data_IF_826445753323
#
_entry.id   IF_826445753323
#
_cell.length_a   1.000
_cell.length_b   1.000
_cell.length_c   1.000
_cell.angle_alpha   90.00
_cell.angle_beta   90.00
_cell.angle_gamma   90.00
#
_symmetry.space_group_name_H-M   'P 1'
#
loop_
_entity.id
_entity.type
_entity.pdbx_description
1 polymer ?
#
# COMPACT_ATOMS: atom_id res chain seq x y z
N UNK A 1 17.46 2.77 -7.18
CA UNK A 1 16.10 3.47 -6.34
C UNK A 1 15.96 3.70 -5.30
N UNK A 2 15.83 4.79 -4.80
CA UNK A 2 16.01 5.41 -3.18
C UNK A 2 14.34 6.26 -3.25
N UNK A 3 13.48 5.81 -1.92
CA UNK A 3 12.48 6.81 -1.94
C UNK A 3 12.82 8.35 -1.23
N UNK A 4 11.65 8.78 -0.90
CA UNK A 4 11.59 10.28 -0.53
C UNK A 4 11.43 10.30 1.02
N UNK A 5 11.76 9.25 2.02
CA UNK A 5 11.41 8.79 3.68
C UNK A 5 12.45 8.69 4.55
N UNK A 6 14.07 9.68 4.12
CA UNK A 6 15.39 9.43 4.60
C UNK A 6 15.75 10.88 5.32
N UNK A 7 14.77 12.08 5.30
CA UNK A 7 15.30 13.33 6.00
C UNK A 7 14.22 14.12 6.60
N UNK A 8 14.73 15.40 7.06
CA UNK A 8 13.54 16.40 6.55
C UNK A 8 13.41 17.16 5.80
N UNK A 9 12.18 17.65 5.32
CA UNK A 9 12.31 18.32 3.68
C UNK A 9 12.58 17.44 3.24
N UNK A 10 12.38 16.30 2.88
CA UNK A 10 12.85 15.36 1.47
C UNK A 10 11.43 14.71 1.44
N UNK A 11 10.35 14.33 1.72
CA UNK A 11 8.91 13.96 1.34
C UNK A 11 8.71 14.86 0.41
N UNK A 12 8.02 14.17 -1.15
CA UNK A 12 7.49 14.58 -2.26
C UNK A 12 8.42 15.88 -3.01
N UNK A 13 9.64 15.62 -2.33
CA UNK A 13 10.64 16.72 -3.27
C UNK A 13 12.01 16.37 -3.23
N UNK A 14 12.28 15.08 -2.84
CA UNK A 14 13.53 14.81 -2.81
C UNK A 14 13.31 13.12 -3.13
N UNK A 15 14.05 12.21 -3.93
CA UNK A 15 14.19 11.16 -4.14
C UNK A 15 13.89 10.34 -6.12
N UNK A 16 14.07 9.08 -6.06
CA UNK A 16 14.14 8.88 -7.41
C UNK A 16 12.70 8.16 -7.51
N UNK A 17 11.80 8.33 -6.56
CA UNK A 17 9.97 8.10 -6.96
C UNK A 17 9.89 8.96 -5.11
N UNK A 18 8.33 9.22 -5.39
CA UNK A 18 7.95 9.78 -4.17
C UNK A 18 6.60 9.06 -3.38
N UNK A 19 6.63 8.95 -2.50
CA UNK A 19 6.02 7.96 -1.84
C UNK A 19 5.16 9.29 -0.53
N UNK A 20 5.41 10.70 -0.50
CA UNK A 20 4.90 11.24 0.16
C UNK A 20 3.88 11.40 1.45
N UNK A 21 3.21 10.19 1.84
CA UNK A 21 2.64 10.01 3.10
C UNK A 21 2.19 8.49 3.00
N UNK A 22 1.73 7.67 4.21
CA UNK A 22 1.08 6.39 4.07
C UNK A 22 0.03 6.46 2.94
N UNK A 23 -0.36 5.51 2.40
CA UNK A 23 -1.91 5.44 1.80
C UNK A 23 -2.28 6.95 0.22
N UNK A 24 -0.52 7.16 0.25
CA UNK A 24 -0.75 8.57 -0.83
C UNK A 24 -1.21 7.99 -2.27
N UNK A 25 -2.47 8.62 -2.71
CA UNK A 25 -3.41 8.33 -3.91
C UNK A 25 -3.54 9.87 -4.34
N UNK A 26 -2.88 10.57 -5.23
CA UNK A 26 -3.04 11.98 -5.69
C UNK A 26 -4.29 11.86 -6.48
N UNK A 27 -5.27 10.99 -6.88
CA UNK A 27 -5.98 11.32 -8.43
C UNK A 27 -5.87 11.63 -9.45
N UNK A 28 -4.67 12.25 -9.53
CA UNK A 28 -4.21 13.37 -10.69
C UNK A 28 -2.69 12.60 -11.05
N UNK A 29 -2.52 12.69 -12.71
CA UNK A 29 -1.63 12.28 -12.97
C UNK A 29 -0.45 12.77 -12.38
N UNK A 30 1.04 12.42 -11.94
CA UNK A 30 1.95 12.83 -11.49
C UNK A 30 3.22 13.02 -12.27
N UNK A 31 3.91 13.68 -12.44
CA UNK A 31 4.73 14.31 -13.86
C UNK A 31 6.36 13.31 -13.15
N UNK A 32 6.27 13.06 -11.61
CA UNK A 32 7.20 12.46 -11.08
C UNK A 32 6.78 10.96 -10.92
N UNK A 33 7.56 9.49 -10.58
CA UNK A 33 7.80 9.14 -10.38
C UNK A 33 6.99 8.24 -9.06
N UNK A 34 6.01 8.08 -8.33
CA UNK A 34 5.67 8.03 -7.38
C UNK A 34 5.39 6.59 -6.93
N UNK A 35 5.36 6.30 -5.43
CA UNK A 35 4.38 4.80 -5.08
C UNK A 35 3.15 4.73 -3.78
N UNK A 36 2.07 4.23 -4.44
CA UNK A 36 1.52 3.95 -3.04
C UNK A 36 1.52 3.09 -2.59
N UNK A 37 1.73 3.44 -0.83
CA UNK A 37 2.05 2.59 -0.18
C UNK A 37 0.68 2.09 0.34
N UNK A 38 0.01 0.84 0.81
CA UNK A 38 -1.33 0.66 1.42
C UNK A 38 -1.10 -0.70 2.27
N UNK A 39 -1.59 -1.16 3.28
CA UNK A 39 -2.35 -2.14 3.85
C UNK A 39 -3.76 -2.81 3.39
N UNK A 40 -3.39 -4.31 3.42
CA UNK A 40 -4.95 -5.12 3.37
C UNK A 40 -5.65 -4.70 4.55
N UNK A 41 -5.03 -5.00 5.87
CA UNK A 41 -5.36 -4.57 6.80
C UNK A 41 -5.87 -2.49 7.03
N UNK A 42 -7.07 -2.20 7.74
CA UNK A 42 -7.31 -0.93 7.62
C UNK A 42 -6.63 -0.13 8.79
N UNK A 43 -6.21 -1.01 9.10
CA UNK A 43 -6.00 0.11 10.92
C UNK A 43 -4.51 -0.43 10.66
N UNK A 44 -3.87 -1.27 9.87
CA UNK A 44 -2.83 -1.70 10.90
C UNK A 44 -1.65 -2.54 9.49
N UNK A 45 -0.38 -2.39 9.69
CA UNK A 45 0.78 -2.67 8.82
C UNK A 45 0.72 -4.43 9.29
N UNK A 46 1.02 -4.46 10.43
CA UNK A 46 1.37 -5.47 11.50
C UNK A 46 0.24 -6.51 11.45
N UNK A 47 0.46 -7.77 11.44
CA UNK A 47 -0.38 -8.72 11.43
C UNK A 47 -1.05 -8.63 13.26
N UNK A 48 -2.72 -8.48 13.29
CA UNK A 48 -3.71 -7.93 14.24
C UNK A 48 -4.65 -8.97 14.53
N UNK A 49 -4.47 -9.97 15.69
CA UNK A 49 -5.03 -11.25 15.67
C UNK A 49 -6.59 -10.90 15.92
N UNK A 50 -6.56 -9.84 16.65
CA UNK A 50 -8.03 -9.38 16.82
C UNK A 50 -9.37 -8.81 15.92
N UNK A 51 -8.54 -8.71 14.05
CA UNK A 51 -8.87 -7.93 13.43
C UNK A 51 -9.99 -8.77 12.89
N UNK A 52 -11.21 -8.57 12.80
CA UNK A 52 -12.29 -9.49 11.87
C UNK A 52 -12.18 -9.32 10.49
N UNK A 53 -13.22 -10.03 9.66
CA UNK A 53 -12.81 -9.74 8.19
C UNK A 53 -13.47 -8.79 7.60
N UNK A 54 -14.00 -7.75 8.11
CA UNK A 54 -14.12 -6.38 8.26
C UNK A 54 -13.29 -5.38 8.00
N UNK A 55 -12.82 -5.83 8.72
CA UNK A 55 -11.36 -4.82 9.14
C UNK A 55 -10.15 -4.68 8.26
N UNK A 56 -10.55 -5.70 6.78
CA UNK A 56 -9.80 -6.17 5.60
C UNK A 56 -10.37 -5.50 4.53
N UNK A 57 -9.59 -4.59 3.64
CA UNK A 57 -10.37 -4.40 2.09
C UNK A 57 -10.87 -5.45 1.39
N UNK A 58 -11.35 -5.42 1.00
CA UNK A 58 -12.32 -5.79 0.06
C UNK A 58 -11.03 -6.11 -1.20
N UNK A 59 -11.77 -6.83 -1.78
CA UNK A 59 -10.92 -7.10 -3.41
C UNK A 59 -11.32 -6.05 -4.21
N UNK A 60 -12.52 -5.49 -4.33
CA UNK A 60 -13.10 -4.25 -5.49
C UNK A 60 -11.67 -3.03 -4.54
N UNK A 61 -12.32 -3.14 -3.43
CA UNK A 61 -11.30 -1.52 -2.83
C UNK A 61 -9.82 -2.18 -3.12
N UNK A 62 -9.45 -3.35 -2.66
CA UNK A 62 -7.81 -3.46 -3.62
C UNK A 62 -7.38 -2.98 -4.91
N UNK A 63 -8.59 -3.43 -6.03
CA UNK A 63 -8.41 -3.41 -7.22
C UNK A 63 -8.65 -1.80 -7.47
N UNK A 64 -9.44 -1.49 -6.53
CA UNK A 64 -9.74 0.32 -7.12
C UNK A 64 -8.57 0.97 -6.70
N UNK A 65 -7.62 0.49 -5.62
CA UNK A 65 -6.32 1.31 -5.43
C UNK A 65 -4.83 0.97 -6.32
N UNK A 66 -5.56 -0.13 -6.89
CA UNK A 66 -4.13 -0.85 -8.09
C UNK A 66 -4.65 0.66 -9.33
N UNK A 67 -5.76 0.19 -9.79
CA UNK A 67 -5.92 0.51 -10.73
C UNK A 67 -6.21 2.65 -11.03
N UNK A 68 -6.09 3.02 -9.64
CA UNK A 68 -5.88 4.45 -9.73
C UNK A 68 -4.68 4.75 -10.05
N UNK A 69 -4.17 3.91 -8.82
CA UNK A 69 -2.30 4.51 -8.88
C UNK A 69 -1.70 4.29 -10.48
N UNK A 70 -1.90 3.41 -10.92
CA UNK A 70 -1.48 2.82 -11.98
C UNK A 70 -1.64 4.16 -13.23
N UNK A 71 -3.16 4.03 -13.14
CA UNK A 71 -3.81 5.39 -14.26
C UNK A 71 -3.23 6.58 -14.01
N UNK A 72 -2.35 6.75 -12.73
CA UNK A 72 -2.18 7.88 -12.08
C UNK A 72 -0.63 7.66 -12.59
N UNK A 73 0.13 6.97 -13.00
CA UNK A 73 1.47 6.90 -13.58
C UNK A 73 2.20 6.36 -11.89
N UNK A 74 1.80 6.05 -11.01
CA UNK A 74 2.42 5.41 -9.79
C UNK A 74 2.33 3.60 -9.65
N UNK A 75 3.44 3.10 -9.14
CA UNK A 75 3.49 2.09 -8.29
C UNK A 75 2.64 1.34 -7.32
N UNK A 76 2.29 0.49 -7.08
CA UNK A 76 1.78 -0.24 -5.62
C UNK A 76 2.65 -0.74 -4.81
N UNK A 77 2.90 -0.57 -3.59
CA UNK A 77 3.01 -1.73 -2.83
C UNK A 77 2.33 -1.82 -1.76
N UNK A 78 1.80 -3.11 -2.23
CA UNK A 78 0.22 -3.50 -0.67
C UNK A 78 1.27 -4.58 0.47
N UNK A 79 1.09 -4.51 1.69
CA UNK A 79 1.81 -4.44 2.12
C UNK A 79 1.14 -6.00 3.17
N UNK A 80 1.26 -7.40 3.24
CA UNK A 80 1.07 -8.18 3.92
C UNK A 80 1.84 -8.66 5.66
N UNK A 81 0.97 -8.58 6.00
CA UNK A 81 1.73 -8.82 7.63
C UNK A 81 1.52 -10.40 7.88
N UNK A 82 2.71 -10.97 8.28
CA UNK A 82 2.68 -12.35 8.54
C UNK A 82 2.08 -12.48 10.51
N UNK A 83 1.87 -13.92 10.58
CA UNK A 83 1.52 -14.26 11.69
C UNK A 83 3.25 -14.57 12.09
N UNK A 84 3.32 -14.57 13.73
CA UNK A 84 4.48 -14.71 14.30
C UNK A 84 5.32 -15.76 14.00
N UNK A 85 4.38 -16.81 13.43
CA UNK A 85 4.92 -17.72 12.96
C UNK A 85 5.77 -18.06 11.55
N UNK A 86 5.20 -16.76 11.34
CA UNK A 86 5.97 -17.03 9.92
C UNK A 86 5.00 -17.22 8.40
N UNK A 87 3.53 -17.73 8.48
CA UNK A 87 3.06 -17.67 8.06
C UNK A 87 2.07 -16.40 7.70
N UNK A 88 1.82 -16.56 5.88
CA UNK A 88 0.51 -15.62 5.73
C UNK A 88 -0.68 -15.80 6.28
N UNK A 89 -1.31 -14.66 6.83
CA UNK A 89 -3.00 -15.09 7.29
C UNK A 89 -4.03 -15.64 6.32
N UNK A 90 -4.85 -16.70 6.32
CA UNK A 90 -5.46 -17.08 4.68
C UNK A 90 -6.27 -15.72 4.29
N UNK A 91 -6.73 -14.89 4.83
CA UNK A 91 -7.38 -13.68 4.44
C UNK A 91 -6.44 -12.90 3.86
N UNK A 92 -4.95 -12.60 3.52
CA UNK A 92 -4.33 -11.95 2.86
C UNK A 92 -4.18 -12.96 1.45
N UNK A 93 -3.66 -14.30 1.81
CA UNK A 93 -3.72 -14.81 1.11
C UNK A 93 -4.75 -15.01 -0.35
N UNK A 94 -5.87 -15.38 0.66
CA UNK A 94 -7.36 -14.88 -0.33
C UNK A 94 -7.77 -13.17 -1.45
N UNK A 95 -6.75 -12.72 -0.77
CA UNK A 95 -6.89 -11.09 -1.17
C UNK A 95 -5.68 -11.45 -2.82
N UNK A 96 -4.87 -11.82 -2.46
CA UNK A 96 -3.69 -11.89 -3.62
C UNK A 96 -4.69 -12.75 -4.42
N UNK A 97 -5.02 -13.85 -3.77
CA UNK A 97 -5.00 -15.10 -5.21
C UNK A 97 -6.35 -14.26 -6.05
N UNK A 98 -7.06 -13.03 -5.63
CA UNK A 98 -8.05 -13.19 -5.86
C UNK A 98 -8.22 -11.93 -7.01
N UNK A 99 -6.36 -11.02 -7.41
CA UNK A 99 -5.72 -10.36 -8.16
C UNK A 99 -5.62 -11.03 -9.46
#
# INVERSE_FOLDING_TARGET
>A
VVNDRWGSGIPCQHGDFYTCSDHYNPGHLVTHKWENCFTIDKGSWGYVRTSSANDYLTIEEILYQIITTVSTGGNVLINVGPTSYGKIAPIFEERLRQM
#
